data_IF_514747928022
#
_entry.id   IF_514747928022
#
_cell.length_a   1.000
_cell.length_b   1.000
_cell.length_c   1.000
_cell.angle_alpha   90.00
_cell.angle_beta   90.00
_cell.angle_gamma   90.00
#
_symmetry.space_group_name_H-M   'P 1'
#
loop_
_entity.id
_entity.type
_entity.pdbx_description
1 polymer ?
#
# COMPACT_ATOMS: atom_id res chain seq x y z
N UNK A 1 67.55 35.70 -74.72
CA UNK A 1 66.78 34.30 -73.35
C UNK A 1 65.01 34.32 -73.23
N UNK A 2 64.45 35.60 -73.79
CA UNK A 2 63.05 36.01 -73.49
C UNK A 2 61.88 35.23 -74.33
N UNK A 3 62.26 34.66 -75.43
CA UNK A 3 60.68 33.81 -76.58
C UNK A 3 60.72 32.44 -76.53
N UNK A 4 61.25 31.73 -75.05
CA UNK A 4 60.93 30.51 -74.86
C UNK A 4 59.88 30.37 -73.70
N UNK A 5 60.17 31.57 -72.60
CA UNK A 5 59.34 31.49 -71.34
C UNK A 5 57.61 32.34 -72.01
N UNK A 6 57.58 32.72 -73.16
CA UNK A 6 56.10 32.80 -73.57
C UNK A 6 55.35 32.00 -73.95
N UNK A 7 55.69 30.76 -74.36
CA UNK A 7 55.38 29.59 -75.02
C UNK A 7 54.81 28.63 -73.87
N UNK A 8 55.61 29.32 -72.97
CA UNK A 8 55.39 27.87 -71.40
C UNK A 8 54.09 28.90 -70.99
N UNK A 9 53.93 29.82 -70.97
CA UNK A 9 52.88 30.64 -70.34
C UNK A 9 51.56 30.91 -70.56
N UNK A 10 51.30 30.60 -72.15
CA UNK A 10 50.43 30.20 -72.71
C UNK A 10 49.53 28.96 -72.70
N UNK A 11 50.68 27.72 -72.35
CA UNK A 11 49.75 26.54 -72.95
C UNK A 11 49.31 26.29 -71.43
N UNK A 12 49.66 26.95 -70.13
CA UNK A 12 48.72 26.57 -68.98
C UNK A 12 47.42 27.33 -68.56
N UNK A 13 47.38 28.30 -69.60
CA UNK A 13 45.86 28.62 -69.36
C UNK A 13 45.15 27.86 -69.87
N UNK A 14 45.22 27.31 -70.90
CA UNK A 14 44.54 26.46 -72.03
C UNK A 14 43.99 24.87 -70.54
N UNK A 15 43.93 24.47 -69.46
CA UNK A 15 43.90 23.68 -68.68
C UNK A 15 43.25 24.42 -67.50
N UNK A 16 42.68 25.30 -67.64
CA UNK A 16 41.86 25.77 -65.90
C UNK A 16 40.15 25.73 -66.79
N UNK A 17 39.71 24.51 -67.69
CA UNK A 17 38.35 24.64 -67.66
C UNK A 17 37.66 23.57 -66.69
N UNK A 18 37.50 23.50 -66.10
CA UNK A 18 36.97 22.96 -65.29
C UNK A 18 36.41 23.75 -63.74
N UNK A 19 35.81 24.44 -63.78
CA UNK A 19 35.11 25.04 -61.95
C UNK A 19 34.18 24.18 -62.06
N UNK A 20 34.76 22.89 -61.66
CA UNK A 20 33.00 22.41 -60.49
C UNK A 20 32.30 23.09 -60.04
N UNK A 21 30.76 23.13 -60.21
CA UNK A 21 30.17 23.70 -59.65
C UNK A 21 29.79 23.47 -57.97
N UNK A 22 30.49 24.39 -57.27
CA UNK A 22 29.97 24.23 -55.73
C UNK A 22 28.33 24.09 -55.07
N UNK A 23 27.84 24.89 -56.17
CA UNK A 23 26.61 25.39 -56.25
C UNK A 23 25.58 24.53 -56.44
N UNK A 24 25.81 23.30 -56.66
CA UNK A 24 24.60 22.22 -57.09
C UNK A 24 24.60 21.58 -56.23
N UNK A 25 25.28 21.11 -54.96
CA UNK A 25 25.34 20.08 -54.24
C UNK A 25 24.96 20.40 -52.88
N UNK A 26 24.72 22.20 -52.98
CA UNK A 26 23.63 22.38 -51.60
C UNK A 26 22.48 22.36 -52.18
N UNK A 27 22.13 22.80 -53.29
CA UNK A 27 21.04 22.79 -53.70
C UNK A 27 20.11 21.46 -53.84
N UNK A 28 20.99 20.66 -54.28
CA UNK A 28 20.66 19.39 -54.37
C UNK A 28 20.41 18.62 -52.78
N UNK A 29 20.63 18.87 -52.00
CA UNK A 29 21.17 18.57 -50.26
C UNK A 29 19.60 18.85 -50.38
N UNK A 30 18.94 20.84 -50.38
CA UNK A 30 17.82 21.14 -50.05
C UNK A 30 16.70 20.38 -50.50
N UNK A 31 16.58 20.10 -51.90
CA UNK A 31 15.74 19.50 -52.37
C UNK A 31 15.78 17.74 -52.13
N UNK A 32 16.58 17.02 -51.99
CA UNK A 32 16.95 15.75 -51.57
C UNK A 32 16.23 15.91 -50.21
N UNK A 33 16.48 16.76 -49.06
CA UNK A 33 15.75 17.23 -47.93
C UNK A 33 14.19 16.65 -47.83
N UNK A 34 14.28 17.85 -48.93
CA UNK A 34 12.61 17.73 -48.58
C UNK A 34 11.95 16.39 -49.68
N UNK A 35 12.53 16.08 -50.67
CA UNK A 35 11.87 14.58 -50.93
C UNK A 35 11.61 13.32 -49.91
N UNK A 36 13.01 13.50 -48.96
CA UNK A 36 12.67 12.58 -47.70
C UNK A 36 12.00 13.05 -47.18
N UNK A 37 11.77 14.23 -46.32
CA UNK A 37 10.25 14.75 -45.79
C UNK A 37 8.95 14.27 -46.58
N UNK A 38 8.94 14.13 -47.24
CA UNK A 38 7.71 13.83 -48.10
C UNK A 38 7.78 12.58 -48.33
N UNK A 39 8.73 11.47 -48.04
CA UNK A 39 8.34 10.58 -48.34
C UNK A 39 8.22 10.20 -47.20
N UNK A 40 8.75 10.13 -45.91
CA UNK A 40 7.91 9.97 -44.34
C UNK A 40 6.84 10.30 -44.29
N UNK A 41 6.06 11.12 -45.45
CA UNK A 41 4.96 12.16 -44.69
C UNK A 41 3.92 11.18 -45.46
N UNK A 42 4.22 10.49 -46.87
CA UNK A 42 3.31 9.68 -47.52
C UNK A 42 2.81 8.83 -47.11
N UNK A 43 1.70 8.25 -47.25
CA UNK A 43 1.04 6.96 -46.60
C UNK A 43 1.91 5.69 -46.38
N UNK A 44 2.43 5.94 -47.56
CA UNK A 44 3.31 4.39 -47.98
C UNK A 44 4.77 4.76 -46.89
N UNK A 45 5.50 6.01 -46.58
CA UNK A 45 6.13 6.12 -45.54
C UNK A 45 5.57 5.92 -44.62
N UNK A 46 4.50 6.32 -43.48
CA UNK A 46 3.46 6.22 -42.21
C UNK A 46 3.03 4.69 -42.17
N UNK A 47 3.60 3.99 -43.10
CA UNK A 47 2.82 2.09 -43.48
C UNK A 47 4.20 1.33 -43.24
N UNK A 48 5.30 1.89 -43.77
CA UNK A 48 6.78 1.56 -43.41
C UNK A 48 6.90 1.38 -41.44
N UNK A 49 7.09 3.27 -41.46
CA UNK A 49 7.10 3.17 -40.19
C UNK A 49 6.10 2.35 -39.35
N UNK A 50 4.67 1.71 -39.41
CA UNK A 50 4.20 1.67 -38.82
C UNK A 50 4.56 -0.39 -38.99
N UNK A 51 4.70 -0.14 -39.81
CA UNK A 51 5.23 -1.90 -40.06
C UNK A 51 7.00 -2.64 -39.41
N UNK A 52 7.69 -1.30 -39.54
CA UNK A 52 8.96 -1.31 -38.45
C UNK A 52 8.43 -1.39 -36.55
N UNK A 53 7.79 -0.33 -36.49
CA UNK A 53 7.31 -0.44 -35.28
C UNK A 53 6.39 -1.45 -34.66
N UNK A 54 5.99 -1.99 -35.51
CA UNK A 54 5.43 -3.33 -35.38
C UNK A 54 6.25 -4.76 -34.83
N UNK A 55 7.49 -4.36 -35.28
CA UNK A 55 8.88 -5.16 -34.62
C UNK A 55 8.87 -5.32 -33.55
N UNK A 56 8.65 -6.46 -32.56
CA UNK A 56 9.31 -6.45 -31.22
C UNK A 56 10.57 -6.40 -30.53
N UNK A 57 11.47 -6.12 -32.03
CA UNK A 57 12.96 -5.15 -31.59
C UNK A 57 12.79 -4.03 -31.73
N UNK A 58 12.65 -3.65 -32.41
CA UNK A 58 12.41 -2.12 -32.87
C UNK A 58 11.44 -1.46 -31.29
N UNK A 59 10.20 -2.49 -30.66
CA UNK A 59 9.59 -1.96 -29.66
C UNK A 59 10.10 -2.14 -28.35
N UNK A 60 10.74 -3.18 -28.43
CA UNK A 60 11.76 -3.59 -26.91
C UNK A 60 12.60 -2.25 -26.93
N UNK A 61 13.61 -1.67 -27.88
CA UNK A 61 14.28 -0.32 -27.96
C UNK A 61 13.45 0.72 -27.48
N UNK A 62 12.23 0.68 -28.10
CA UNK A 62 11.85 2.25 -27.86
C UNK A 62 11.05 2.42 -26.63
N UNK A 63 10.79 1.09 -26.39
CA UNK A 63 10.13 1.35 -24.63
C UNK A 63 11.21 1.12 -23.32
N UNK A 64 12.52 0.80 -24.02
CA UNK A 64 13.78 1.15 -23.16
C UNK A 64 14.17 2.41 -22.67
N UNK A 65 13.46 3.60 -22.90
CA UNK A 65 14.16 5.00 -22.60
C UNK A 65 13.51 4.85 -21.25
N UNK A 66 14.07 4.37 -20.10
CA UNK A 66 14.26 4.33 -18.55
C UNK A 66 13.30 5.21 -17.68
N UNK A 67 14.43 6.52 -18.02
CA UNK A 67 13.82 7.77 -17.88
C UNK A 67 12.08 8.07 -18.06
N UNK A 68 12.00 7.49 -19.32
CA UNK A 68 10.66 8.15 -19.65
C UNK A 68 9.29 7.27 -18.96
N UNK A 69 9.73 5.62 -18.82
CA UNK A 69 9.06 4.95 -18.94
C UNK A 69 8.78 5.32 -17.26
N UNK A 70 10.14 5.25 -15.91
CA UNK A 70 9.77 5.69 -14.87
C UNK A 70 9.06 6.42 -14.09
N UNK A 71 9.21 7.91 -15.28
CA UNK A 71 8.52 8.99 -14.84
C UNK A 71 7.54 9.01 -14.98
N UNK A 72 6.59 8.09 -16.16
CA UNK A 72 5.12 8.11 -16.66
C UNK A 72 4.43 7.05 -15.71
N UNK A 73 5.57 5.98 -15.30
CA UNK A 73 4.96 4.96 -14.28
C UNK A 73 4.82 5.89 -13.10
N UNK A 74 5.41 6.64 -12.80
CA UNK A 74 5.80 7.38 -11.08
C UNK A 74 3.90 8.68 -11.24
N UNK A 75 4.09 9.39 -12.22
CA UNK A 75 2.69 10.44 -12.71
C UNK A 75 1.81 9.44 -12.77
N UNK A 76 1.78 8.22 -13.39
CA UNK A 76 0.51 7.99 -13.59
C UNK A 76 0.03 7.19 -12.17
N UNK A 77 0.73 6.04 -11.68
CA UNK A 77 0.75 5.53 -9.69
C UNK A 77 0.59 7.00 -8.76
N UNK A 78 0.86 7.77 -8.88
CA UNK A 78 0.50 8.82 -7.86
C UNK A 78 -0.88 9.19 -8.41
N UNK A 79 -0.74 9.36 -9.67
CA UNK A 79 -2.22 10.37 -9.76
C UNK A 79 -3.52 10.09 -9.51
N UNK A 80 -4.64 10.58 -9.36
CA UNK A 80 -5.93 10.54 -9.26
C UNK A 80 -6.55 9.40 -9.78
N UNK A 81 -6.74 9.21 -10.92
CA UNK A 81 -6.64 8.37 -11.92
C UNK A 81 -5.97 6.83 -11.69
N UNK A 82 -5.11 6.78 -10.98
CA UNK A 82 -4.41 5.40 -10.67
C UNK A 82 -5.29 5.22 -8.87
N UNK A 83 -5.87 5.98 -8.35
CA UNK A 83 -6.39 5.61 -7.60
C UNK A 83 -7.93 5.59 -7.53
N UNK A 84 -8.37 5.62 -8.51
CA UNK A 84 -9.71 5.39 -9.17
C UNK A 84 -9.55 4.51 -9.83
N UNK A 85 -8.47 3.54 -10.47
CA UNK A 85 -7.86 2.23 -11.12
C UNK A 85 -7.89 1.73 -9.77
N UNK A 86 -6.95 1.22 -8.96
CA UNK A 86 -7.29 0.77 -7.77
C UNK A 86 -8.38 0.51 -6.86
N UNK A 87 -9.09 1.50 -6.89
CA UNK A 87 -10.45 1.36 -6.09
C UNK A 87 -11.50 0.38 -6.96
N UNK A 88 -11.41 0.70 -8.38
CA UNK A 88 -12.30 -0.06 -9.77
C UNK A 88 -11.71 -2.08 -9.20
N UNK A 89 -10.01 -1.95 -9.31
CA UNK A 89 -9.58 -3.38 -8.63
C UNK A 89 -9.52 -3.79 -7.77
N UNK A 90 -9.92 -3.26 -6.66
CA UNK A 90 -10.20 -3.93 -5.41
C UNK A 90 -11.36 -4.34 -5.05
N UNK A 91 -12.31 -3.78 -6.18
CA UNK A 91 -13.52 -4.10 -6.01
C UNK A 91 -13.67 -5.99 -7.01
N UNK A 92 -12.74 -5.91 -7.80
CA UNK A 92 -12.37 -7.66 -8.56
C UNK A 92 -12.16 -8.78 -7.46
N UNK A 93 -12.80 -9.63 -6.80
CA UNK A 93 -12.50 -10.85 -5.90
C UNK A 93 -11.35 -11.16 -6.33
N UNK A 94 -11.07 -12.02 -7.28
CA UNK A 94 -9.72 -12.10 -7.79
C UNK A 94 -8.71 -11.87 -7.14
N UNK A 95 -8.50 -10.28 -8.07
CA UNK A 95 -7.17 -9.50 -7.43
C UNK A 95 -7.33 -9.23 -5.79
N UNK A 96 -8.82 -8.91 -5.28
CA UNK A 96 -8.34 -8.50 -3.93
C UNK A 96 -7.79 -9.95 -3.02
N UNK A 97 -8.43 -11.38 -3.17
CA UNK A 97 -7.78 -12.17 -3.12
C UNK A 97 -6.46 -12.32 -2.85
N UNK A 98 -5.78 -12.13 -4.64
CA UNK A 98 -4.16 -12.50 -4.48
C UNK A 98 -3.81 -10.90 -3.61
N UNK A 99 -4.22 -9.94 -3.63
CA UNK A 99 -3.33 -9.00 -2.85
C UNK A 99 -3.42 -9.21 -1.58
N UNK A 100 -4.64 -9.94 -0.85
CA UNK A 100 -4.47 -10.21 0.24
C UNK A 100 -3.74 -11.07 0.84
N UNK A 101 -3.63 -12.26 0.11
CA UNK A 101 -2.92 -13.16 0.19
C UNK A 101 -1.30 -12.97 0.18
N UNK A 102 -1.00 -12.02 -0.44
CA UNK A 102 0.67 -11.37 -0.76
C UNK A 102 0.72 -10.70 0.41
N UNK A 103 -0.22 -9.76 1.06
CA UNK A 103 0.13 -8.89 2.11
C UNK A 103 -0.31 -9.94 3.16
N UNK A 104 -0.31 -11.14 3.53
CA UNK A 104 -1.20 -12.00 4.55
C UNK A 104 0.16 -11.88 5.49
N UNK A 105 1.04 -12.05 5.24
CA UNK A 105 2.27 -12.09 6.43
C UNK A 105 2.46 -10.70 6.89
N UNK A 106 3.11 -9.82 6.02
CA UNK A 106 3.15 -8.62 6.85
C UNK A 106 1.88 -7.65 7.29
N UNK A 107 0.82 -8.22 7.12
CA UNK A 107 -0.56 -7.67 7.45
C UNK A 107 -0.94 -8.16 8.98
N UNK A 108 -0.05 -9.52 9.22
CA UNK A 108 -0.32 -10.21 10.75
C UNK A 108 0.96 -9.39 11.58
N UNK A 109 1.95 -9.64 10.66
CA UNK A 109 2.95 -9.19 11.89
C UNK A 109 2.67 -8.01 12.29
N UNK A 110 2.16 -6.57 11.35
CA UNK A 110 1.47 -5.28 11.53
C UNK A 110 0.74 -5.22 12.42
N UNK A 111 -0.55 -6.64 12.23
CA UNK A 111 -1.49 -6.80 13.63
C UNK A 111 -1.15 -6.93 14.88
N UNK A 112 -0.49 -8.07 15.10
CA UNK A 112 0.94 -8.25 16.19
C UNK A 112 1.55 -7.02 16.98
N UNK A 113 2.02 -6.47 16.34
CA UNK A 113 2.94 -5.07 16.63
C UNK A 113 2.40 -4.09 17.18
N UNK A 114 0.92 -3.65 16.07
CA UNK A 114 -0.08 -2.91 16.83
C UNK A 114 -0.78 -3.19 18.20
N UNK A 115 -1.16 -4.56 18.21
CA UNK A 115 -1.46 -5.24 19.95
C UNK A 115 -0.89 -4.90 21.10
N UNK A 116 0.63 -4.70 20.57
CA UNK A 116 1.86 -3.74 21.60
C UNK A 116 1.85 -2.43 21.56
N UNK A 117 0.90 -1.59 20.70
CA UNK A 117 0.89 -0.17 20.90
C UNK A 117 -0.44 0.00 21.63
N UNK A 118 -0.18 1.56 22.91
CA UNK A 118 -1.19 1.80 23.70
C UNK A 118 -2.59 2.50 22.98
N UNK A 119 -2.12 2.90 21.81
CA UNK A 119 -3.18 3.50 21.53
C UNK A 119 -4.17 2.24 20.84
N UNK A 120 -3.77 1.61 20.04
CA UNK A 120 -4.16 0.28 19.52
C UNK A 120 -4.80 -0.83 20.99
N UNK A 121 -4.46 -0.89 21.71
CA UNK A 121 -5.01 -1.69 23.02
C UNK A 121 -6.17 -0.57 23.33
N UNK A 122 -6.18 0.97 23.78
CA UNK A 122 -7.28 1.74 24.07
C UNK A 122 -8.78 1.44 23.15
N UNK A 123 -8.27 1.28 21.78
CA UNK A 123 -9.32 0.66 21.19
C UNK A 123 -10.06 -0.32 21.33
N UNK A 124 -8.98 -1.66 21.64
CA UNK A 124 -9.41 -3.13 21.28
C UNK A 124 -10.26 -2.85 23.13
N UNK A 125 -9.80 -2.01 23.91
CA UNK A 125 -10.39 -2.09 25.25
C UNK A 125 -11.99 -1.55 25.32
N UNK A 126 -11.73 -0.64 24.62
CA UNK A 126 -13.50 0.62 23.67
C UNK A 126 -14.23 -0.76 23.15
N UNK A 127 -13.86 -1.73 22.42
CA UNK A 127 -14.54 -2.56 21.65
C UNK A 127 -14.99 -3.75 22.19
N UNK A 128 -14.11 -3.87 23.67
CA UNK A 128 -14.94 -5.15 24.56
C UNK A 128 -15.65 -4.31 25.44
N UNK A 129 -15.81 -3.14 25.57
CA UNK A 129 -17.34 -2.85 26.11
C UNK A 129 -18.38 -2.59 25.24
N UNK A 130 -18.29 -3.31 24.22
CA UNK A 130 -19.59 -3.10 23.09
C UNK A 130 -20.53 -4.01 23.79
N UNK A 131 -22.37 -3.81 23.90
CA UNK A 131 -23.01 -4.23 24.94
C UNK A 131 -23.48 -5.85 24.35
N UNK A 132 -23.20 -6.19 22.94
CA UNK A 132 -22.99 -7.60 22.83
C UNK A 132 -22.32 -8.14 23.60
N UNK A 133 -20.76 -7.94 23.79
CA UNK A 133 -19.65 -8.39 24.41
C UNK A 133 -19.96 -8.42 25.81
N UNK A 134 -20.43 -7.51 26.69
CA UNK A 134 -21.41 -7.46 27.76
C UNK A 134 -22.11 -8.36 28.06
N UNK A 135 -22.75 -8.99 27.39
CA UNK A 135 -24.09 -9.64 27.58
C UNK A 135 -23.20 -10.71 27.18
N UNK A 136 -22.27 -11.53 26.49
CA UNK A 136 -21.88 -12.71 26.39
C UNK A 136 -20.78 -13.22 27.73
N UNK A 137 -20.20 -11.69 28.03
CA UNK A 137 -19.68 -12.07 29.77
C UNK A 137 -20.05 -11.95 30.94
N UNK A 138 -21.53 -11.63 30.36
CA UNK A 138 -22.96 -11.78 31.32
C UNK A 138 -23.11 -13.22 32.00
N UNK A 139 -23.35 -13.38 30.45
CA UNK A 139 -23.46 -15.50 30.41
C UNK A 139 -22.36 -16.06 30.89
N UNK A 140 -21.15 -16.10 30.60
CA UNK A 140 -20.07 -16.52 31.00
C UNK A 140 -20.16 -16.31 32.91
N UNK A 141 -20.58 -15.49 33.16
CA UNK A 141 -20.27 -15.07 34.55
C UNK A 141 -21.51 -15.96 35.56
N UNK A 142 -22.73 -16.28 34.35
CA UNK A 142 -23.91 -17.08 35.07
C UNK A 142 -23.62 -18.61 34.90
N UNK A 143 -22.19 -19.01 33.86
CA UNK A 143 -22.68 -20.32 33.14
C UNK A 143 -22.39 -21.02 34.85
N UNK A 144 -22.67 -22.23 34.56
CA UNK A 144 -22.15 -23.49 35.64
C UNK A 144 -20.99 -23.40 36.05
N UNK A 145 -19.66 -23.59 34.91
CA UNK A 145 -18.59 -23.57 35.26
C UNK A 145 -18.42 -22.47 36.44
N UNK A 146 -18.34 -20.85 35.88
CA UNK A 146 -17.93 -20.00 36.66
C UNK A 146 -18.91 -19.85 38.14
N UNK A 147 -20.18 -20.43 38.22
CA UNK A 147 -20.35 -20.81 39.87
C UNK A 147 -19.63 -22.18 40.27
N UNK A 148 -19.55 -23.15 40.10
CA UNK A 148 -18.36 -23.85 41.03
C UNK A 148 -17.29 -22.78 41.06
N UNK A 149 -16.66 -22.38 40.55
CA UNK A 149 -15.59 -21.54 40.27
C UNK A 149 -15.93 -20.42 41.67
N UNK A 150 -16.98 -19.91 41.65
CA UNK A 150 -17.51 -18.75 43.11
C UNK A 150 -17.74 -19.54 44.36
N UNK A 151 -18.25 -21.24 44.36
CA UNK A 151 -18.34 -21.61 45.03
C UNK A 151 -17.16 -22.18 45.94
N UNK A 152 -16.04 -22.18 45.11
CA UNK A 152 -14.86 -23.22 45.90
C UNK A 152 -14.34 -21.37 46.45
N UNK A 153 -14.13 -20.32 45.85
CA UNK A 153 -13.92 -19.04 46.52
C UNK A 153 -14.43 -18.80 47.68
N UNK A 154 -16.22 -18.96 47.92
CA UNK A 154 -16.84 -18.49 49.15
C UNK A 154 -16.48 -19.97 49.86
N UNK A 155 -15.90 -20.87 49.84
CA UNK A 155 -15.77 -22.05 50.89
C UNK A 155 -14.54 -21.47 51.46
N UNK A 156 -13.36 -21.07 50.37
CA UNK A 156 -11.91 -20.67 51.00
C UNK A 156 -12.14 -19.55 51.80
N UNK A 157 -13.00 -18.69 50.98
CA UNK A 157 -13.29 -17.58 51.68
C UNK A 157 -13.75 -18.04 53.57
N UNK A 158 -14.66 -18.69 53.40
CA UNK A 158 -15.10 -18.98 54.95
C UNK A 158 -14.46 -20.16 55.78
N UNK A 159 -13.38 -20.29 55.20
CA UNK A 159 -12.35 -20.45 55.86
C UNK A 159 -11.48 -19.92 56.45
N UNK A 160 -11.23 -18.57 56.04
CA UNK A 160 -10.04 -17.69 56.44
C UNK A 160 -10.20 -17.31 57.81
N UNK A 161 -9.47 -16.98 59.10
CA UNK A 161 -9.46 -16.46 60.37
C UNK A 161 -10.43 -15.33 60.36
N UNK A 162 -10.24 -14.20 59.13
CA UNK A 162 -10.75 -13.05 59.62
C UNK A 162 -12.32 -13.28 59.47
N UNK A 163 -12.70 -14.16 58.36
CA UNK A 163 -13.95 -14.25 58.02
C UNK A 163 -14.55 -15.06 59.41
N UNK A 164 -13.71 -15.93 59.74
CA UNK A 164 -14.05 -16.72 61.40
C UNK A 164 -14.53 -15.82 62.10
N UNK A 165 -13.60 -15.11 62.58
CA UNK A 165 -13.57 -14.11 63.76
C UNK A 165 -14.78 -13.49 63.81
N UNK A 166 -15.01 -12.63 62.34
CA UNK A 166 -16.29 -11.83 62.04
C UNK A 166 -17.57 -12.56 62.41
N UNK A 167 -17.71 -13.51 61.62
CA UNK A 167 -18.83 -14.49 62.01
C UNK A 167 -19.34 -14.98 62.92
N UNK A 168 -18.12 -14.92 64.39
CA UNK A 168 -18.15 -15.52 65.50
C UNK A 168 -18.57 -14.55 66.36
N UNK A 169 -18.33 -12.99 65.85
CA UNK A 169 -18.77 -11.78 66.65
C UNK A 169 -19.73 -11.18 66.44
N UNK A 170 -20.65 -11.64 64.71
CA UNK A 170 -22.31 -12.06 64.60
C UNK A 170 -22.70 -12.56 65.22
N UNK A 171 -22.35 -13.95 65.16
CA UNK A 171 -22.96 -15.39 66.38
C UNK A 171 -23.33 -14.26 67.90
N UNK A 172 -22.38 -14.17 68.01
CA UNK A 172 -22.40 -13.44 69.57
C UNK A 172 -23.06 -12.41 69.62
N UNK A 173 -23.25 -11.44 69.12
CA UNK A 173 -24.18 -10.45 68.78
C UNK A 173 -25.93 -10.31 68.60
N UNK A 174 -25.80 -11.36 67.90
CA UNK A 174 -27.62 -12.34 67.70
C UNK A 174 -27.93 -12.71 69.14
N UNK A 175 -27.48 -14.07 69.93
CA UNK A 175 -27.18 -14.31 70.87
C UNK A 175 -27.18 -13.37 71.80
N UNK A 176 -26.79 -11.78 71.87
CA UNK A 176 -27.47 -11.46 72.91
C UNK A 176 -28.43 -10.92 72.82
N UNK A 177 -28.64 -10.31 71.36
CA UNK A 177 -29.74 -9.80 70.88
C UNK A 177 -31.17 -10.50 71.58
N UNK A 178 -30.53 -12.20 71.08
CA UNK A 178 -32.33 -12.86 71.13
C UNK A 178 -31.95 -12.49 72.93
N UNK A 179 -31.52 -13.29 73.42
CA UNK A 179 -31.19 -13.17 74.97
C UNK A 179 -31.88 -11.84 75.51
N UNK A 180 -31.17 -10.79 75.08
CA UNK A 180 -31.93 -9.34 75.42
C UNK A 180 -34.11 -9.59 75.11
N UNK A 181 -33.75 -9.64 73.97
CA UNK A 181 -35.47 -9.83 73.56
C UNK A 181 -36.14 -10.24 74.42
N UNK A 182 -36.03 -12.26 74.67
CA UNK A 182 -36.21 -12.80 75.90
C UNK A 182 -36.55 -12.20 76.97
N UNK A 183 -35.80 -11.94 77.62
CA UNK A 183 -35.35 -10.98 78.86
C UNK A 183 -36.00 -9.97 79.03
N UNK A 184 -36.28 -8.95 78.21
CA UNK A 184 -37.77 -8.20 77.61
C UNK A 184 -38.90 -8.52 77.70
N UNK A 185 -39.48 -9.42 77.42
CA UNK A 185 -41.03 -10.02 77.14
C UNK A 185 -40.71 -10.93 78.48
N UNK A 186 -40.19 -11.38 79.40
CA UNK A 186 -40.75 -12.26 80.41
C UNK A 186 -40.90 -11.23 81.42
N UNK A 187 -40.25 -10.14 81.38
CA UNK A 187 -40.38 -8.73 82.52
C UNK A 187 -41.76 -7.76 82.20
N UNK A 188 -42.48 -8.20 81.11
CA UNK A 188 -43.91 -7.70 81.01
C UNK A 188 -45.22 -8.43 81.10
N UNK A 189 -44.97 -9.36 81.54
CA UNK A 189 -45.94 -10.20 82.54
C UNK A 189 -45.98 -10.19 83.91
#
# INVERSE_FOLDING_TARGET
MLKKGITLLLVISLLSGCSESENSQQMDYDQTKKMVVDILKTDEGKKAIREVMNDEEIKQNLVMNEKAVTNTIEKTLVSDKAAEFWQKKFKDPEFAETMAKSMKSENEKLIKDLMKDPGYRKMMVELLQDPSLESEMKNILKSTEYREHVEQILQETMETPEFKSKFKELLDKAAKEASSSLLSEENKI
#
